data_IF_151561312339
#
_entry.id   IF_151561312339
#
_cell.length_a   1.000
_cell.length_b   1.000
_cell.length_c   1.000
_cell.angle_alpha   90.00
_cell.angle_beta   90.00
_cell.angle_gamma   90.00
#
_symmetry.space_group_name_H-M   'P 1'
#
loop_
_entity.id
_entity.type
_entity.pdbx_description
1 polymer ?
#
# COMPACT_ATOMS: atom_id res chain seq x y z
N UNK A 1 29.87 10.18 3.70
CA UNK A 1 28.89 10.31 2.99
C UNK A 1 28.64 9.06 1.51
N UNK A 2 28.88 8.03 2.00
CA UNK A 2 29.24 6.94 0.49
C UNK A 2 27.88 6.22 0.52
N UNK A 3 27.08 6.59 1.68
CA UNK A 3 25.26 5.40 1.90
C UNK A 3 24.10 5.69 1.18
N UNK A 4 24.44 7.53 0.58
CA UNK A 4 23.38 7.75 -0.03
C UNK A 4 23.41 7.72 -1.48
N UNK A 5 24.23 7.49 -2.23
CA UNK A 5 24.78 7.16 -3.49
C UNK A 5 24.47 5.49 -3.78
N UNK A 6 24.49 4.85 -3.50
CA UNK A 6 24.20 3.30 -3.22
C UNK A 6 22.87 2.99 -3.00
N UNK A 7 21.72 3.86 -2.42
CA UNK A 7 20.27 3.65 -1.96
C UNK A 7 19.54 4.58 -3.39
N UNK A 8 20.07 5.32 -3.87
CA UNK A 8 19.65 6.41 -5.06
C UNK A 8 19.90 5.38 -6.37
N UNK A 9 21.00 4.82 -6.02
CA UNK A 9 20.79 3.90 -7.83
C UNK A 9 20.43 3.00 -7.57
N UNK A 10 20.07 2.02 -6.71
CA UNK A 10 19.11 1.09 -6.24
C UNK A 10 17.77 1.31 -6.50
N UNK A 11 17.22 2.60 -5.74
CA UNK A 11 15.99 3.36 -6.22
C UNK A 11 16.19 3.65 -7.61
N UNK A 12 16.76 4.35 -8.45
CA UNK A 12 16.38 4.41 -10.11
C UNK A 12 16.88 3.02 -10.87
N UNK A 13 17.15 2.29 -10.56
CA UNK A 13 16.93 0.87 -10.74
C UNK A 13 15.45 -0.07 -10.90
N UNK A 14 15.19 0.57 -9.51
CA UNK A 14 13.89 -0.44 -9.63
C UNK A 14 12.67 0.27 -9.97
N UNK A 15 12.85 2.42 -9.80
CA UNK A 15 11.69 2.50 -10.61
C UNK A 15 11.92 2.79 -12.38
N UNK A 16 12.99 2.19 -13.05
CA UNK A 16 13.76 1.76 -14.24
C UNK A 16 12.85 0.64 -14.67
N UNK A 17 13.25 -0.91 -13.36
CA UNK A 17 12.63 -2.05 -14.12
C UNK A 17 11.10 -2.02 -14.08
N UNK A 18 10.42 -1.13 -12.94
CA UNK A 18 8.88 -1.32 -12.97
C UNK A 18 8.22 -0.16 -14.00
N UNK A 19 8.93 0.62 -14.57
CA UNK A 19 8.76 1.22 -16.19
C UNK A 19 8.78 0.45 -17.07
N UNK A 20 9.74 -0.48 -17.35
CA UNK A 20 9.65 -1.05 -18.43
C UNK A 20 9.42 -2.45 -18.67
N UNK A 21 9.16 -2.98 -17.16
CA UNK A 21 8.21 -4.68 -17.16
C UNK A 21 7.30 -4.50 -16.37
N UNK A 22 6.37 -3.20 -16.13
CA UNK A 22 5.20 -3.36 -15.23
C UNK A 22 5.44 -4.23 -14.36
N UNK A 23 4.12 -4.88 -14.20
CA UNK A 23 3.53 -5.97 -12.69
C UNK A 23 4.39 -7.16 -12.65
N UNK A 24 5.32 -7.57 -13.78
CA UNK A 24 6.28 -8.60 -13.09
C UNK A 24 7.27 -7.99 -12.36
N UNK A 25 7.87 -7.02 -12.60
CA UNK A 25 8.63 -6.05 -12.08
C UNK A 25 8.32 -6.04 -10.38
N UNK A 26 7.22 -5.32 -10.17
CA UNK A 26 6.19 -5.23 -8.87
C UNK A 26 6.15 -6.44 -8.05
N UNK A 27 5.76 -7.41 -8.62
CA UNK A 27 5.56 -9.07 -8.25
C UNK A 27 7.20 -9.89 -7.73
N UNK A 28 8.35 -9.74 -8.69
CA UNK A 28 9.29 -10.19 -8.14
C UNK A 28 10.02 -9.32 -7.09
N UNK A 29 9.86 -7.81 -6.52
CA UNK A 29 10.46 -7.05 -6.05
C UNK A 29 9.82 -7.63 -4.79
N UNK A 30 8.20 -7.28 -5.02
CA UNK A 30 7.55 -7.95 -3.87
C UNK A 30 8.07 -9.47 -3.31
N UNK A 31 8.11 -10.14 -3.86
CA UNK A 31 8.64 -11.39 -3.08
C UNK A 31 9.79 -11.57 -2.61
N UNK A 32 10.54 -11.06 -3.49
CA UNK A 32 12.19 -10.06 -3.00
C UNK A 32 12.36 -9.60 -1.61
N UNK A 33 11.71 -8.49 -1.70
CA UNK A 33 12.00 -7.53 -0.22
C UNK A 33 10.99 -7.33 1.02
N UNK A 34 10.03 -8.48 0.49
CA UNK A 34 8.32 -8.34 1.52
C UNK A 34 7.82 -9.94 1.73
N UNK A 35 9.09 -10.88 1.14
CA UNK A 35 9.20 -12.36 1.62
C UNK A 35 7.88 -13.07 1.35
N UNK A 36 7.23 -12.60 -0.24
CA UNK A 36 5.87 -12.87 -0.77
C UNK A 36 6.06 -14.21 -1.47
N UNK A 37 4.99 -14.74 -1.88
CA UNK A 37 5.45 -15.64 -3.16
C UNK A 37 3.76 -15.62 -4.05
N UNK A 38 3.95 -14.08 -4.44
CA UNK A 38 2.75 -14.01 -5.24
C UNK A 38 2.85 -14.70 -6.99
N UNK A 39 2.70 -15.30 -7.70
CA UNK A 39 2.37 -15.44 -9.08
C UNK A 39 2.26 -14.39 -9.96
N UNK A 40 1.59 -13.11 -9.77
CA UNK A 40 0.86 -12.42 -10.79
C UNK A 40 0.72 -11.43 -9.67
N UNK A 41 0.26 -10.42 -10.58
CA UNK A 41 -0.12 -8.96 -10.15
C UNK A 41 -1.66 -8.80 -9.00
N UNK A 42 -2.39 -10.25 -9.15
CA UNK A 42 -4.13 -10.69 -8.69
C UNK A 42 -3.38 -10.99 -7.34
N UNK A 43 -2.53 -11.96 -7.31
CA UNK A 43 -2.17 -12.22 -5.67
C UNK A 43 -2.03 -11.18 -4.86
N UNK A 44 -1.14 -9.46 -5.20
CA UNK A 44 -1.05 -8.84 -4.50
C UNK A 44 -2.45 -8.07 -4.20
N UNK A 45 -3.57 -8.36 -4.91
CA UNK A 45 -4.72 -6.97 -4.86
C UNK A 45 -5.32 -7.94 -3.23
N UNK A 46 -6.24 -6.61 -2.69
CA UNK A 46 -6.72 -7.13 -1.39
C UNK A 46 -8.16 -7.19 -1.79
N UNK A 47 -8.87 -8.26 -1.91
CA UNK A 47 -10.28 -7.92 -2.70
C UNK A 47 -10.72 -6.96 -1.42
N UNK A 48 -12.10 -6.58 -2.23
CA UNK A 48 -13.56 -5.56 -1.53
C UNK A 48 -13.82 -6.88 -0.40
N UNK A 49 -14.13 -7.71 -0.66
CA UNK A 49 -15.15 -8.83 0.52
C UNK A 49 -14.24 -8.72 2.01
N UNK A 50 -12.56 -9.02 1.34
CA UNK A 50 -11.05 -9.65 2.32
C UNK A 50 -11.56 -7.79 3.28
N UNK A 51 -11.32 -6.69 2.99
CA UNK A 51 -11.10 -5.76 3.32
C UNK A 51 -12.82 -5.27 4.48
N UNK A 52 -13.74 -5.55 3.63
CA UNK A 52 -15.42 -5.31 4.46
C UNK A 52 -14.99 -6.56 5.57
N UNK A 53 -14.70 -7.91 5.38
CA UNK A 53 -14.60 -8.75 6.53
C UNK A 53 -13.42 -8.40 7.90
N UNK A 54 -12.13 -7.85 7.59
CA UNK A 54 -11.30 -7.45 8.13
C UNK A 54 -11.64 -6.23 8.95
N UNK A 55 -12.65 -5.50 8.42
CA UNK A 55 -13.23 -4.28 9.15
C UNK A 55 -14.42 -5.10 10.59
N UNK A 56 -15.44 -5.92 9.85
CA UNK A 56 -16.22 -6.49 10.83
C UNK A 56 -15.62 -7.18 11.98
N UNK A 57 -14.49 -7.67 11.76
CA UNK A 57 -13.79 -8.91 12.85
C UNK A 57 -13.28 -8.08 14.06
N UNK A 58 -13.51 -6.58 13.55
CA UNK A 58 -12.22 -5.57 15.26
C UNK A 58 -13.61 -5.69 16.15
N UNK A 59 -12.98 -5.42 16.96
CA UNK A 59 -13.62 -5.27 18.70
C UNK A 59 -14.64 -3.53 18.61
N UNK A 60 -15.85 -3.74 18.77
CA UNK A 60 -16.62 -2.69 18.16
C UNK A 60 -15.98 -1.26 18.77
N UNK A 61 -15.66 -1.06 19.50
CA UNK A 61 -14.60 0.10 20.37
C UNK A 61 -13.87 0.81 19.12
N UNK A 62 -12.95 -0.16 18.85
CA UNK A 62 -12.06 0.16 17.36
C UNK A 62 -12.38 0.63 16.71
N UNK A 63 -13.58 -0.11 16.17
CA UNK A 63 -14.49 0.01 14.70
C UNK A 63 -15.19 1.47 15.01
N UNK A 64 -15.41 1.82 16.19
CA UNK A 64 -16.20 3.19 16.21
C UNK A 64 -14.61 4.52 16.25
N UNK A 65 -14.01 3.93 16.92
CA UNK A 65 -12.95 5.25 17.21
C UNK A 65 -12.35 5.18 15.45
N UNK A 66 -12.09 4.57 15.13
CA UNK A 66 -11.74 4.42 13.39
C UNK A 66 -13.17 4.94 12.71
N UNK A 67 -13.94 5.04 12.79
CA UNK A 67 -15.15 5.85 12.10
C UNK A 67 -14.97 7.13 12.25
N UNK A 68 -15.26 7.42 13.97
CA UNK A 68 -15.39 8.86 13.89
C UNK A 68 -14.24 9.94 13.87
N UNK A 69 -12.81 8.91 13.72
CA UNK A 69 -11.72 9.39 13.29
C UNK A 69 -11.54 9.82 11.86
N UNK A 70 -11.95 8.97 10.78
CA UNK A 70 -12.54 9.09 9.56
C UNK A 70 -13.40 9.91 9.02
N UNK A 71 -14.58 10.17 10.03
CA UNK A 71 -15.63 11.36 10.02
C UNK A 71 -15.10 12.74 10.14
N UNK A 72 -14.37 12.70 11.30
CA UNK A 72 -13.67 14.09 10.88
C UNK A 72 -12.53 15.04 10.01
N UNK A 73 -11.60 14.14 9.95
CA UNK A 73 -10.82 14.05 8.82
C UNK A 73 -11.84 14.52 7.57
N UNK A 74 -12.63 13.51 6.82
CA UNK A 74 -13.61 13.93 5.66
C UNK A 74 -14.38 15.75 5.86
N UNK A 75 -14.91 15.57 7.23
CA UNK A 75 -15.62 17.00 7.37
C UNK A 75 -14.39 18.14 6.88
N UNK A 76 -13.74 18.26 7.56
CA UNK A 76 -12.50 19.00 7.74
C UNK A 76 -11.86 19.48 6.35
N UNK A 77 -11.50 18.00 5.35
CA UNK A 77 -11.10 18.61 4.43
C UNK A 77 -12.13 18.81 3.30
N UNK A 78 -13.57 18.91 3.41
CA UNK A 78 -14.94 18.91 2.76
C UNK A 78 -14.70 20.96 2.86
N UNK A 79 -14.50 21.05 3.88
CA UNK A 79 -14.53 22.77 4.43
C UNK A 79 -13.27 23.02 3.60
N UNK A 80 -12.02 22.51 3.27
CA UNK A 80 -11.05 23.32 2.28
C UNK A 80 -11.10 23.63 1.01
N UNK A 81 -11.81 22.70 0.42
CA UNK A 81 -12.31 22.85 -0.68
C UNK A 81 -13.11 24.30 -1.59
N UNK A 82 -13.96 25.13 -0.29
CA UNK A 82 -14.00 26.05 -0.49
C UNK A 82 -12.82 27.16 -0.76
#
# INVERSE_FOLDING_TARGET
>A
VEDQSDVTETVRRIIRDVRLRGDSSVVELTNRFDGRSAENMTDLIVDKSRLENAFNNLDPLTAEALKLSADRIRLYHEQQLR
#
